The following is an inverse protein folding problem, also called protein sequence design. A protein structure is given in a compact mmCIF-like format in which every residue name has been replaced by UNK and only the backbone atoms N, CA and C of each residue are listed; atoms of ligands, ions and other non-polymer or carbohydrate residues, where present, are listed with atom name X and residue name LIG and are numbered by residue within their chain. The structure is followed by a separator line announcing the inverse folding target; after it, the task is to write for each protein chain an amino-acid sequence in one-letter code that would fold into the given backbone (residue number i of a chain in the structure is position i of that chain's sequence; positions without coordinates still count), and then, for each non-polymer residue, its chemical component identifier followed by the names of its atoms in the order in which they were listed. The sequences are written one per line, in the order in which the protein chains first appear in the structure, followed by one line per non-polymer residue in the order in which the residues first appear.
data_IF_268960395280
#
_entry.id   IF_268960395280
#
_cell.length_a   1.000
_cell.length_b   1.000
_cell.length_c   1.000
_cell.angle_alpha   90.00
_cell.angle_beta   90.00
_cell.angle_gamma   90.00
#
_symmetry.space_group_name_H-M   'P 1'
#
loop_
_entity.id
_entity.type
_entity.pdbx_description
1 polymer ?
#
# COMPACT_ATOMS: atom_id res chain seq x y z
N UNK A 1 10.90 -16.16 -18.64
CA UNK A 1 10.41 -16.37 -17.59
C UNK A 1 9.34 -14.90 -17.38
N UNK A 2 8.33 -14.32 -17.01
CA UNK A 2 7.78 -13.51 -16.74
C UNK A 2 7.61 -12.65 -14.96
N UNK A 3 8.29 -11.83 -14.61
CA UNK A 3 8.98 -11.30 -14.03
C UNK A 3 8.03 -10.29 -13.06
N UNK A 4 6.82 -10.28 -12.55
CA UNK A 4 5.84 -9.27 -11.57
C UNK A 4 6.17 -8.94 -10.65
N UNK A 5 6.01 -7.43 -10.40
CA UNK A 5 5.71 -7.28 -9.06
C UNK A 5 4.42 -6.11 -9.13
N UNK A 6 3.85 -6.56 -7.62
CA UNK A 6 3.06 -5.55 -6.97
C UNK A 6 3.53 -4.96 -6.24
N UNK A 7 3.06 -3.63 -6.39
CA UNK A 7 3.65 -2.84 -5.02
C UNK A 7 2.18 -2.21 -4.51
N UNK A 8 1.90 -1.96 -3.40
CA UNK A 8 0.64 -1.54 -2.36
C UNK A 8 0.74 -1.01 -1.55
N UNK A 9 0.73 0.56 -1.43
CA UNK A 9 1.37 1.36 -0.68
C UNK A 9 0.75 1.04 1.13
N UNK A 10 1.33 0.65 2.31
CA UNK A 10 0.72 0.77 3.70
C UNK A 10 -0.07 1.88 4.09
N UNK A 11 -1.12 1.41 4.49
CA UNK A 11 -2.83 2.57 4.80
C UNK A 11 -2.44 3.81 4.32
N UNK A 12 -2.25 3.73 2.91
CA UNK A 12 -2.28 4.82 2.16
C UNK A 12 -2.65 6.36 2.85
N UNK A 13 -3.80 6.35 2.32
CA UNK A 13 -4.28 8.02 2.91
C UNK A 13 -4.11 8.14 4.94
N UNK A 14 -4.18 6.94 5.40
CA UNK A 14 -3.62 7.40 6.92
C UNK A 14 -2.45 7.78 7.04
N UNK A 15 -1.63 6.75 6.29
CA UNK A 15 0.13 7.32 6.30
C UNK A 15 0.46 8.80 6.17
N UNK A 16 -0.14 9.10 4.67
CA UNK A 16 -0.24 10.48 4.42
C UNK A 16 -0.16 11.65 4.97
N UNK A 17 -1.80 11.53 6.10
CA UNK A 17 -2.03 12.73 7.14
C UNK A 17 -1.30 12.13 8.19
N UNK A 18 -0.63 11.16 8.25
CA UNK A 18 0.28 11.17 9.62
C UNK A 18 1.62 11.76 9.53
N UNK A 19 2.45 11.84 8.07
CA UNK A 19 3.17 12.50 7.85
C UNK A 19 3.00 13.71 7.68
N UNK A 20 2.24 14.41 6.90
CA UNK A 20 1.61 15.77 7.06
C UNK A 20 0.72 16.18 8.88
N UNK A 21 0.60 15.73 9.61
CA UNK A 21 0.40 16.12 10.79
C UNK A 21 0.85 14.74 12.34
N UNK A 22 2.32 15.31 12.57
CA UNK A 22 3.07 14.52 13.14
C UNK A 22 2.62 14.15 14.65
N UNK A 23 1.42 15.27 14.84
CA UNK A 23 0.83 14.75 16.56
C UNK A 23 0.04 13.66 16.00
N UNK A 24 -0.36 13.10 14.97
CA UNK A 24 -1.09 11.68 14.86
C UNK A 24 -0.38 10.57 15.07
N UNK A 25 0.99 11.23 15.17
CA UNK A 25 1.66 9.47 14.99
C UNK A 25 1.35 9.05 16.23
N UNK A 26 1.50 7.11 16.54
CA UNK A 26 0.96 6.35 17.13
C UNK A 26 -0.58 6.65 17.46
N UNK A 27 -1.54 7.29 17.04
CA UNK A 27 -2.96 7.44 17.29
C UNK A 27 -3.41 6.59 16.22
N UNK A 28 -4.94 6.50 16.77
CA UNK A 28 -5.93 5.72 15.57
C UNK A 28 -6.67 6.54 14.78
N UNK A 29 -5.88 6.65 13.89
CA UNK A 29 -6.51 7.62 12.55
C UNK A 29 -7.11 6.90 11.50
N UNK A 30 -8.20 7.99 11.65
CA UNK A 30 -9.23 6.92 10.39
C UNK A 30 -9.80 8.37 9.43
N UNK A 31 -9.19 7.63 8.41
CA UNK A 31 -9.73 8.67 7.15
C UNK A 31 -11.12 8.54 6.40
N UNK A 32 -12.33 9.23 6.65
CA UNK A 32 -13.48 9.01 5.87
C UNK A 32 -14.44 10.00 6.61
N UNK A 33 -15.57 9.78 6.43
CA UNK A 33 -16.98 10.85 6.91
C UNK A 33 -16.73 10.64 8.47
N UNK A 34 -17.71 11.59 9.43
CA UNK A 34 -17.69 11.92 10.49
C UNK A 34 -18.61 10.62 11.03
N UNK A 35 -18.44 10.41 12.29
CA UNK A 35 -19.21 9.25 12.73
C UNK A 35 -21.01 9.88 13.15
N UNK A 36 -20.69 11.25 13.20
CA UNK A 36 -22.01 11.58 13.07
C UNK A 36 -23.31 12.05 12.06
N UNK A 37 -22.47 11.33 10.65
CA UNK A 37 -22.53 11.28 9.25
C UNK A 37 -23.29 10.07 8.99
N UNK A 38 -23.45 9.78 7.50
CA UNK A 38 -23.73 8.27 7.12
C UNK A 38 -22.31 7.95 6.24
N UNK A 39 -21.36 8.11 6.64
CA UNK A 39 -20.13 8.60 6.58
C UNK A 39 -19.49 6.53 6.24
N UNK A 40 -18.36 6.40 5.74
CA UNK A 40 -17.44 5.32 5.93
C UNK A 40 -15.91 5.56 6.28
N UNK A 41 -15.78 4.48 6.46
CA UNK A 41 -14.28 4.47 6.64
C UNK A 41 -13.09 4.14 4.91
N UNK A 42 -12.98 5.20 4.52
CA UNK A 42 -11.99 4.95 3.31
C UNK A 42 -10.76 4.51 3.87
N UNK A 43 -9.75 4.64 4.70
CA UNK A 43 -8.82 4.19 5.37
C UNK A 43 -8.39 4.10 6.84
N UNK A 44 -7.88 3.74 7.77
CA UNK A 44 -7.10 3.65 8.95
C UNK A 44 -6.10 3.53 9.02
N UNK A 45 -5.59 3.99 10.27
CA UNK A 45 -3.78 3.47 10.87
C UNK A 45 -3.65 2.29 11.23
N UNK A 46 -2.91 1.38 11.21
CA UNK A 46 -2.26 0.11 12.02
C UNK A 46 -3.12 0.55 13.39
N UNK A 47 -2.96 1.47 14.26
CA UNK A 47 -3.58 1.70 15.12
C UNK A 47 -5.21 1.47 16.19
N UNK A 48 -5.54 1.90 14.29
CA UNK A 48 -6.77 1.40 14.79
C UNK A 48 -7.73 0.17 14.16
N UNK A 49 -6.63 -0.14 12.92
CA UNK A 49 -6.74 -1.72 12.89
C UNK A 49 -6.67 -2.39 13.99
N UNK A 50 -6.16 -2.25 15.24
CA UNK A 50 -5.92 -3.39 16.42
C UNK A 50 -7.73 -3.39 16.64
N UNK A 51 -8.37 -2.31 16.91
CA UNK A 51 -9.65 -2.09 17.62
C UNK A 51 -10.72 -2.38 16.26
N UNK A 52 -10.48 -3.61 15.18
CA UNK A 52 -11.08 -4.23 14.60
C UNK A 52 -11.85 -3.21 13.28
N UNK A 53 -11.16 -1.94 13.46
CA UNK A 53 -11.41 -0.86 11.95
C UNK A 53 -11.04 -1.16 10.74
N UNK A 54 -11.78 -1.04 9.77
CA UNK A 54 -11.06 -1.24 8.53
C UNK A 54 -12.01 -0.74 7.41
N UNK A 55 -11.35 -0.60 6.33
CA UNK A 55 -12.15 0.29 5.20
C UNK A 55 -13.24 0.03 4.80
N UNK A 56 -14.48 0.67 4.07
CA UNK A 56 -15.37 0.48 3.55
C UNK A 56 -16.73 -0.07 4.83
N UNK A 57 -15.62 -0.03 6.57
CA UNK A 57 -17.11 -0.15 7.74
C UNK A 57 -17.75 1.11 7.70
N UNK A 58 -18.89 1.39 8.54
CA UNK A 58 -19.69 2.99 8.45
C UNK A 58 -18.76 3.51 9.64
N UNK A 59 -18.70 4.94 9.41
CA UNK A 59 -18.13 5.75 10.56
C UNK A 59 -18.75 5.48 11.73
N UNK A 60 -20.36 5.72 12.30
CA UNK A 60 -20.62 5.37 13.74
C UNK A 60 -20.08 3.86 14.43
N UNK A 61 -19.59 2.77 13.52
CA UNK A 61 -19.41 1.35 13.89
C UNK A 61 -18.02 1.44 14.08
N UNK A 62 -17.29 2.61 12.98
CA UNK A 62 -15.67 2.89 13.56
C UNK A 62 -15.38 2.92 14.81
N UNK A 63 -16.70 4.46 15.36
CA UNK A 63 -16.52 5.04 15.88
C UNK A 63 -16.87 4.46 17.70
N UNK A 64 -17.51 3.36 17.27
CA UNK A 64 -17.98 2.36 18.83
C UNK A 64 -17.10 1.31 18.95
N UNK A 65 -16.10 0.97 18.01
CA UNK A 65 -15.25 -0.33 18.00
C UNK A 65 -13.85 0.88 18.95
N UNK A 66 -13.65 2.06 18.31
CA UNK A 66 -12.64 2.77 18.40
C UNK A 66 -13.16 4.05 18.63
N UNK A 67 -13.52 4.54 20.36
CA UNK A 67 -13.95 5.46 20.93
C UNK A 67 -12.77 6.86 20.19
N UNK A 68 -11.63 6.47 21.10
CA UNK A 68 -10.51 7.35 20.65
C UNK A 68 -10.14 7.50 19.44
N UNK A 69 -11.03 7.07 18.23
CA UNK A 69 -10.05 7.46 16.78
C UNK A 69 -10.15 8.52 16.60
N UNK A 70 -9.21 9.03 15.99
CA UNK A 70 -9.23 10.43 15.54
C UNK A 70 -9.51 10.20 14.06
N UNK A 71 -10.91 11.26 13.37
CA UNK A 71 -11.54 10.96 12.68
C UNK A 71 -11.13 12.25 11.70
N UNK A 72 -10.08 12.13 10.47
CA UNK A 72 -9.62 13.12 9.50
C UNK A 72 -10.29 13.03 8.36
N UNK A 73 -10.86 14.02 7.66
CA UNK A 73 -11.59 14.29 6.19
C UNK A 73 -10.25 13.95 5.14
N UNK A 74 -10.43 13.10 4.22
CA UNK A 74 -9.52 13.04 2.96
C UNK A 74 -9.26 13.71 1.96
N UNK A 75 -8.22 14.36 1.58
CA UNK A 75 -7.64 15.26 0.82
C UNK A 75 -6.93 14.67 -0.43
N UNK A 76 -8.18 14.16 -1.24
CA UNK A 76 -7.73 13.87 -2.52
C UNK A 76 -6.73 13.89 -3.70
N UNK A 77 -6.47 15.93 -3.52
CA UNK A 77 -5.73 16.48 -4.45
C UNK A 77 -4.01 16.08 -4.14
N UNK A 78 -3.65 15.72 -2.54
CA UNK A 78 -2.47 15.77 -1.79
C UNK A 78 -2.49 13.96 -1.66
N UNK A 79 -3.59 13.26 -2.24
CA UNK A 79 -3.27 11.57 -2.54
C UNK A 79 -2.65 11.04 -3.70
N UNK A 80 -3.10 12.48 -4.55
CA UNK A 80 -3.04 12.25 -5.94
C UNK A 80 -1.53 12.62 -6.55
N UNK A 81 -1.06 13.97 -5.91
CA UNK A 81 0.51 14.65 -5.74
C UNK A 81 1.00 13.16 -5.20
N UNK A 82 1.03 12.94 -4.13
CA UNK A 82 2.46 11.74 -3.82
C UNK A 82 2.08 10.39 -4.80
N UNK A 83 0.91 9.96 -5.48
CA UNK A 83 0.77 8.54 -5.93
C UNK A 83 1.48 9.24 -7.32
N UNK A 84 1.81 10.50 -7.97
CA UNK A 84 2.49 11.01 -9.14
C UNK A 84 3.71 10.79 -8.66
N UNK A 85 4.62 11.22 -7.26
CA UNK A 85 6.01 10.90 -7.25
C UNK A 85 5.90 9.14 -7.44
N UNK A 86 4.93 8.96 -6.51
CA UNK A 86 5.44 7.22 -6.40
C UNK A 86 5.29 6.03 -8.21
N UNK A 87 4.85 6.90 -8.84
CA UNK A 87 4.69 6.64 -10.45
C UNK A 87 5.96 6.75 -11.04
N UNK A 88 6.69 7.92 -10.79
CA UNK A 88 8.49 8.17 -11.39
C UNK A 88 9.00 7.41 -10.89
N UNK A 89 8.62 7.07 -9.26
CA UNK A 89 9.77 6.00 -8.83
C UNK A 89 9.83 5.06 -9.88
N UNK A 90 8.74 4.29 -9.85
CA UNK A 90 8.06 3.37 -11.07
C UNK A 90 9.17 3.22 -12.20
N UNK A 91 8.70 4.21 -13.00
CA UNK A 91 9.04 4.21 -14.41
C UNK A 91 10.80 4.24 -14.22
N UNK A 92 11.72 4.49 -12.90
CA UNK A 92 13.07 3.86 -12.92
C UNK A 92 13.16 2.81 -13.22
N UNK A 93 12.32 2.07 -13.36
CA UNK A 93 13.02 0.68 -12.59
C UNK A 93 12.69 -0.26 -14.43
N UNK A 94 10.79 0.24 -15.13
CA UNK A 94 10.55 -0.45 -16.20
C UNK A 94 9.41 0.40 -16.89
N UNK A 95 9.40 0.72 -18.02
CA UNK A 95 8.54 0.84 -19.06
C UNK A 95 7.03 0.18 -18.97
N UNK A 96 6.41 -1.17 -18.26
CA UNK A 96 5.46 -1.47 -18.04
C UNK A 96 4.93 -1.55 -16.84
N UNK A 97 4.12 -0.44 -16.76
CA UNK A 97 3.43 0.02 -15.47
C UNK A 97 2.12 -0.10 -15.44
N UNK A 98 1.12 -0.63 -15.14
CA UNK A 98 0.17 -0.43 -14.62
C UNK A 98 -0.85 -0.63 -13.32
N UNK A 99 -0.87 0.66 -13.36
CA UNK A 99 -1.62 1.62 -12.17
C UNK A 99 -2.84 0.73 -12.01
N UNK A 100 -3.38 0.19 -10.82
CA UNK A 100 -4.42 -1.14 -10.33
C UNK A 100 -5.52 0.69 -9.69
N UNK A 101 -4.77 1.30 -8.93
CA UNK A 101 -5.07 2.55 -7.88
C UNK A 101 -4.22 3.29 -7.64
N UNK A 102 -4.78 4.26 -6.91
CA UNK A 102 -3.98 5.58 -6.29
C UNK A 102 -2.10 5.09 -6.02
N UNK A 103 -2.73 3.71 -5.09
CA UNK A 103 -1.91 3.41 -4.18
C UNK A 103 -1.33 2.04 -5.09
N UNK A 104 -1.88 1.48 -6.04
CA UNK A 104 -1.21 0.31 -6.46
C UNK A 104 -0.79 -0.02 -7.57
N UNK A 105 0.21 -0.90 -7.93
CA UNK A 105 0.60 -0.69 -9.50
C UNK A 105 1.32 -2.19 -9.73
N UNK A 106 0.88 -2.78 -10.96
CA UNK A 106 1.87 -3.60 -11.18
C UNK A 106 2.95 -3.55 -12.06
N UNK A 107 4.28 -3.88 -11.94
CA UNK A 107 5.23 -3.77 -12.76
C UNK A 107 5.78 -5.00 -13.52
N UNK A 108 5.45 -4.93 -14.96
CA UNK A 108 6.51 -5.90 -15.58
C UNK A 108 7.91 -5.93 -15.80
N UNK A 109 8.47 -6.23 -14.56
CA UNK A 109 10.32 -6.45 -14.69
C UNK A 109 10.89 -7.60 -15.43
N UNK A 110 10.28 -7.98 -16.50
CA UNK A 110 11.07 -9.04 -17.38
C UNK A 110 12.15 -8.41 -17.90
N UNK A 111 12.30 -7.64 -18.26
CA UNK A 111 13.02 -6.61 -18.98
C UNK A 111 13.05 -5.23 -18.38
N UNK A 112 13.82 -5.28 -17.47
CA UNK A 112 13.95 -3.81 -16.83
C UNK A 112 14.89 -2.89 -16.85
N UNK A 113 15.13 -1.37 -16.57
CA UNK A 113 15.71 -0.74 -17.30
C UNK A 113 17.38 -0.87 -16.87
N UNK A 114 17.68 -1.29 -15.14
CA UNK A 114 18.65 -1.32 -14.45
C UNK A 114 19.46 -2.97 -14.82
N UNK A 115 19.26 -3.89 -15.66
CA UNK A 115 19.50 -5.07 -15.74
C UNK A 115 19.42 -6.01 -14.71
N UNK A 116 18.76 -5.86 -13.76
CA UNK A 116 18.94 -6.61 -12.73
C UNK A 116 18.11 -7.76 -12.60
N UNK A 117 18.90 -8.95 -13.06
CA UNK A 117 17.84 -10.44 -12.68
C UNK A 117 16.94 -10.51 -11.50
N UNK A 118 17.84 -10.55 -10.47
CA UNK A 118 16.54 -10.43 -9.63
C UNK A 118 15.13 -9.82 -9.11
N UNK A 119 14.28 -9.99 -9.42
CA UNK A 119 12.81 -9.10 -9.50
C UNK A 119 12.78 -8.82 -7.68
N UNK A 120 13.03 -9.16 -7.07
CA UNK A 120 13.53 -9.23 -5.55
C UNK A 120 14.25 -7.99 -4.84
N UNK A 121 15.36 -8.07 -5.43
CA UNK A 121 16.29 -6.80 -5.58
C UNK A 121 15.79 -5.62 -6.06
N UNK A 122 15.36 -5.88 -6.89
CA UNK A 122 14.19 -4.64 -7.82
C UNK A 122 13.05 -4.13 -7.02
N UNK A 123 12.30 -5.04 -6.26
CA UNK A 123 11.21 -4.68 -5.13
C UNK A 123 12.17 -3.81 -4.15
N UNK A 124 13.06 -4.52 -3.47
CA UNK A 124 14.07 -3.93 -2.90
C UNK A 124 14.01 -2.54 -2.99
N UNK A 125 14.91 -2.11 -4.29
CA UNK A 125 15.08 -0.76 -4.84
C UNK A 125 13.62 0.12 -4.89
N UNK A 126 12.75 -0.78 -5.12
CA UNK A 126 11.33 0.14 -5.22
C UNK A 126 10.79 0.68 -3.82
N UNK A 127 11.18 -0.11 -2.99
CA UNK A 127 10.63 0.26 -1.70
C UNK A 127 11.44 1.41 -1.02
N UNK A 128 12.73 0.96 -1.05
CA UNK A 128 13.93 1.69 -0.58
C UNK A 128 13.83 3.32 -1.09
N UNK A 129 13.40 3.44 -1.89
CA UNK A 129 13.16 4.55 -2.81
C UNK A 129 11.83 5.29 -2.96
N UNK A 130 10.95 4.55 -2.63
CA UNK A 130 9.22 5.01 -1.90
C UNK A 130 9.78 5.53 -0.58
N UNK A 131 10.28 4.91 0.25
CA UNK A 131 10.41 5.45 1.17
C UNK A 131 11.10 6.65 1.40
N UNK A 132 12.49 6.88 0.68
CA UNK A 132 13.41 8.05 1.01
C UNK A 132 12.87 9.19 0.20
N UNK A 133 12.11 9.08 -0.81
CA UNK A 133 11.48 10.18 -1.09
C UNK A 133 10.00 10.94 -1.02
N UNK A 134 8.94 9.55 -0.56
CA UNK A 134 7.88 10.18 0.04
C UNK A 134 7.61 9.95 1.84
N UNK A 135 8.62 9.42 2.47
CA UNK A 135 8.60 9.10 4.00
C UNK A 135 7.39 7.95 4.10
N UNK A 136 6.97 7.55 3.22
CA UNK A 136 5.95 6.29 3.19
C UNK A 136 6.05 4.98 3.07
N UNK A 137 5.94 3.84 3.84
CA UNK A 137 6.07 2.42 3.30
C UNK A 137 5.57 1.82 2.39
N UNK A 138 5.61 0.94 2.03
CA UNK A 138 4.95 -0.23 0.91
C UNK A 138 5.05 -1.75 1.02
N UNK A 139 4.08 -2.72 0.61
CA UNK A 139 4.54 -3.27 1.01
C UNK A 139 4.29 -3.98 -0.82
N UNK A 140 5.36 -5.13 -0.95
CA UNK A 140 5.35 -5.80 -2.20
C UNK A 140 5.45 -7.15 -2.29
N UNK A 141 4.73 -7.69 -3.59
CA UNK A 141 4.68 -9.02 -3.80
C UNK A 141 5.22 -9.21 -5.49
N UNK A 142 6.66 -10.38 -5.05
CA UNK A 142 7.00 -10.56 -6.85
C UNK A 142 6.27 -11.70 -6.95
N UNK A 143 6.03 -12.66 -7.80
CA UNK A 143 5.65 -13.76 -8.80
C UNK A 143 5.72 -13.67 -10.55
N UNK A 144 4.98 -14.59 -10.65
CA UNK A 144 5.33 -14.80 -12.13
C UNK A 144 4.45 -14.85 -13.11
N UNK A 145 3.13 -14.22 -12.09
CA UNK A 145 1.64 -13.51 -12.80
C UNK A 145 1.29 -12.46 -11.74
N UNK A 146 0.17 -11.56 -12.11
CA UNK A 146 -0.08 -10.21 -11.75
C UNK A 146 -1.04 -10.57 -10.44
N UNK A 147 -2.25 -11.98 -10.05
CA UNK A 147 -2.95 -12.14 -9.20
C UNK A 147 -1.86 -13.10 -8.35
N UNK A 148 -0.95 -13.54 -8.57
CA UNK A 148 0.25 -14.32 -7.40
C UNK A 148 0.79 -12.94 -6.61
N UNK A 149 1.45 -11.99 -7.84
CA UNK A 149 1.69 -10.92 -7.36
C UNK A 149 1.13 -10.05 -5.97
N UNK A 150 -0.23 -9.68 -6.68
CA UNK A 150 -0.98 -9.06 -5.06
C UNK A 150 -1.15 -10.28 -3.94
N UNK A 151 -1.43 -10.87 -4.39
CA UNK A 151 -1.72 -11.71 -3.17
C UNK A 151 -0.55 -11.76 -2.50
N UNK A 152 0.89 -12.12 -2.86
CA UNK A 152 2.28 -11.37 -1.86
C UNK A 152 2.34 -10.61 -1.31
N UNK A 153 1.82 -9.24 -2.29
CA UNK A 153 1.78 -8.20 -2.00
C UNK A 153 1.13 -8.07 -0.10
N UNK A 154 0.29 -8.74 0.09
CA UNK A 154 -1.18 -8.68 1.11
C UNK A 154 -0.53 -9.42 2.18
N UNK A 155 0.18 -10.63 2.06
CA UNK A 155 0.88 -11.54 3.22
C UNK A 155 1.63 -11.00 4.51
N UNK A 156 2.45 -9.74 3.96
CA UNK A 156 3.25 -10.05 4.98
C UNK A 156 3.12 -8.10 5.03
N UNK A 157 1.94 -7.49 5.21
CA UNK A 157 2.16 -5.68 5.40
C UNK A 157 1.94 -5.74 7.00
N UNK A 158 2.69 -4.35 7.14
CA UNK A 158 3.13 -3.43 6.52
C UNK A 158 4.49 -3.53 5.98
N UNK A 159 5.04 -3.18 5.54
CA UNK A 159 6.31 -2.80 5.16
C UNK A 159 7.00 -4.16 4.47
N UNK A 160 6.31 -4.94 4.13
CA UNK A 160 6.49 -6.24 3.28
C UNK A 160 7.12 -6.43 2.32
N UNK A 161 7.86 -7.27 2.00
CA UNK A 161 7.87 -8.00 0.88
C UNK A 161 7.71 -9.75 0.58
N UNK A 162 6.96 -10.08 0.28
CA UNK A 162 6.98 -11.97 -0.22
C UNK A 162 6.78 -11.87 -2.00
N UNK A 163 7.64 -13.12 -1.83
CA UNK A 163 7.95 -13.96 -3.20
C UNK A 163 7.32 -15.13 -3.27
N UNK A 164 6.11 -15.18 -4.34
CA UNK A 164 5.75 -16.35 -4.87
C UNK A 164 6.64 -16.99 -6.14
N UNK A 165 7.08 -18.11 -5.81
CA UNK A 165 7.68 -18.49 -7.25
C UNK A 165 6.83 -19.60 -7.30
N UNK A 166 7.79 -20.49 -8.56
CA UNK A 166 6.95 -21.88 -8.70
C UNK A 166 7.09 -23.38 -8.02
N UNK A 167 7.82 -23.15 -6.74
CA UNK A 167 8.29 -23.81 -5.77
C UNK A 167 7.54 -23.62 -5.03
N UNK A 168 6.46 -22.70 -4.66
CA UNK A 168 5.97 -22.40 -3.29
C UNK A 168 4.21 -22.06 -3.80
N UNK A 169 4.52 -21.57 -4.86
CA UNK A 169 2.94 -21.32 -5.30
C UNK A 169 1.89 -22.30 -4.69
N UNK A 170 2.02 -23.49 -4.87
CA UNK A 170 1.35 -24.77 -4.55
C UNK A 170 0.45 -24.57 -2.97
N UNK A 171 1.29 -24.25 -2.19
CA UNK A 171 1.33 -24.58 -0.99
C UNK A 171 0.43 -23.20 -0.44
N UNK A 172 1.05 -21.87 -0.67
CA UNK A 172 -0.07 -20.73 -0.69
C UNK A 172 -1.52 -20.57 -1.80
N UNK A 173 -1.79 -21.44 -2.65
CA UNK A 173 -3.34 -21.65 -2.99
C UNK A 173 -4.25 -22.76 -2.70
N UNK A 174 -3.40 -23.82 -2.19
CA UNK A 174 -4.39 -24.84 -1.31
C UNK A 174 -3.80 -25.07 -0.02
#
# INVERSE_FOLDING_TARGET
MKKIIHVDMDAYFAAIEIRENPSLKGKCVIVGGLPTGRGVVSTCSYEARQYGVHSGMPSHQAWNLCPQGIFVHSNFHLYKEVSAQIREVFQRYTDVVEPASLDEAYLDVTDNKIDEPDASVIARNIKADILAETQLTCSAGVSFNKFLAKIASDMNKPDGLTIIDHHNAQDVLF
#
